data_IF_879872536325
#
_entry.id   IF_879872536325
#
_cell.length_a   1.000
_cell.length_b   1.000
_cell.length_c   1.000
_cell.angle_alpha   90.00
_cell.angle_beta   90.00
_cell.angle_gamma   90.00
#
_symmetry.space_group_name_H-M   'P 1'
#
loop_
_entity.id
_entity.type
_entity.pdbx_description
1 polymer ?
#
# COMPACT_ATOMS: atom_id res chain seq x y z
N UNK A 1 -10.65 -37.29 -33.36
CA UNK A 1 -11.67 -36.83 -32.15
C UNK A 1 -12.72 -35.47 -32.46
N UNK A 2 -13.97 -36.30 -32.42
CA UNK A 2 -14.74 -35.00 -32.69
C UNK A 2 -15.17 -34.26 -31.39
N UNK A 3 -14.93 -32.76 -31.65
CA UNK A 3 -15.35 -32.14 -30.69
C UNK A 3 -16.38 -31.86 -30.13
N UNK A 4 -17.15 -32.00 -28.83
CA UNK A 4 -18.30 -31.47 -28.79
C UNK A 4 -18.28 -30.09 -28.30
N UNK A 5 -19.25 -29.12 -29.06
CA UNK A 5 -19.79 -27.41 -28.54
C UNK A 5 -19.75 -27.53 -27.05
N UNK A 6 -20.19 -28.77 -26.34
CA UNK A 6 -20.29 -29.01 -24.80
C UNK A 6 -18.94 -28.78 -23.95
N UNK A 7 -18.40 -29.30 -24.49
CA UNK A 7 -16.41 -29.63 -23.90
C UNK A 7 -15.84 -28.26 -24.37
N UNK A 8 -16.40 -27.08 -25.63
CA UNK A 8 -15.54 -25.69 -25.35
C UNK A 8 -15.84 -24.81 -24.59
N UNK A 9 -17.41 -25.27 -24.31
CA UNK A 9 -18.49 -24.00 -23.36
C UNK A 9 -17.69 -24.54 -21.69
N UNK A 10 -17.46 -25.72 -21.48
CA UNK A 10 -17.24 -25.93 -20.12
C UNK A 10 -15.52 -25.75 -19.89
N UNK A 11 -14.93 -25.64 -20.90
CA UNK A 11 -13.89 -25.14 -21.09
C UNK A 11 -13.32 -23.59 -21.12
N UNK A 12 -14.26 -22.77 -21.30
CA UNK A 12 -14.30 -21.27 -21.53
C UNK A 12 -14.63 -20.89 -19.96
N UNK A 13 -15.69 -21.58 -19.60
CA UNK A 13 -16.50 -21.38 -18.28
C UNK A 13 -15.34 -21.50 -16.87
N UNK A 14 -14.38 -22.60 -17.02
CA UNK A 14 -13.13 -23.43 -16.23
C UNK A 14 -11.88 -21.93 -16.50
N UNK A 15 -11.48 -21.20 -17.66
CA UNK A 15 -10.79 -20.20 -17.93
C UNK A 15 -11.30 -18.76 -17.41
N UNK A 16 -12.51 -18.58 -17.10
CA UNK A 16 -13.75 -17.57 -16.57
C UNK A 16 -13.49 -17.67 -15.24
N UNK A 17 -13.55 -18.79 -14.71
CA UNK A 17 -13.54 -18.98 -13.07
C UNK A 17 -12.23 -18.59 -12.88
N UNK A 18 -11.26 -19.05 -13.00
CA UNK A 18 -9.69 -19.06 -12.94
C UNK A 18 -9.10 -17.40 -12.95
N UNK A 19 -10.00 -16.86 -14.30
CA UNK A 19 -9.41 -15.24 -14.27
C UNK A 19 -9.82 -14.89 -12.85
N UNK A 20 -11.23 -14.77 -12.85
CA UNK A 20 -12.61 -14.10 -11.79
C UNK A 20 -11.31 -14.41 -10.19
N UNK A 21 -11.01 -15.78 -9.67
CA UNK A 21 -10.43 -16.12 -9.03
C UNK A 21 -9.34 -15.53 -8.55
N UNK A 22 -7.92 -15.60 -9.88
CA UNK A 22 -7.23 -14.45 -9.79
C UNK A 22 -7.10 -13.18 -9.40
N UNK A 23 -8.56 -12.23 -10.22
CA UNK A 23 -8.47 -10.86 -10.11
C UNK A 23 -8.81 -10.99 -8.43
N UNK A 24 -9.53 -11.68 -7.84
CA UNK A 24 -9.95 -11.76 -6.50
C UNK A 24 -8.99 -11.68 -5.49
N UNK A 25 -8.48 -12.54 -5.94
CA UNK A 25 -6.64 -13.18 -5.28
C UNK A 25 -5.84 -11.52 -5.07
N UNK A 26 -5.46 -11.05 -6.80
CA UNK A 26 -4.93 -9.82 -6.52
C UNK A 26 -6.14 -8.50 -5.82
N UNK A 27 -6.90 -8.17 -6.27
CA UNK A 27 -7.52 -6.98 -5.45
C UNK A 27 -7.37 -7.57 -3.87
N UNK A 28 -8.09 -8.90 -3.21
CA UNK A 28 -7.75 -8.91 -1.88
C UNK A 28 -6.31 -8.86 -1.25
N UNK A 29 -5.14 -9.95 -1.43
CA UNK A 29 -3.73 -9.25 -1.36
C UNK A 29 -2.73 -7.84 -1.49
N UNK A 30 -4.19 -7.00 -2.79
CA UNK A 30 -3.74 -5.80 -2.67
C UNK A 30 -5.25 -5.01 -1.99
N UNK A 31 -5.45 -5.65 -1.16
CA UNK A 31 -5.80 -4.40 0.25
C UNK A 31 -4.99 -3.30 0.37
N UNK A 32 -4.84 -2.25 -0.18
CA UNK A 32 -4.64 -1.24 -0.32
C UNK A 32 -3.62 -0.84 -1.78
N UNK A 33 -4.15 -0.13 -2.12
CA UNK A 33 -3.54 1.28 -2.81
C UNK A 33 -1.95 0.69 -4.31
N UNK A 34 -2.14 0.16 -5.23
CA UNK A 34 -1.04 -0.31 -6.17
C UNK A 34 -1.63 0.40 -7.48
N UNK A 35 -1.13 1.79 -7.31
CA UNK A 35 -1.42 2.61 -8.64
C UNK A 35 0.60 1.95 -9.25
N UNK A 36 0.94 1.51 -9.89
CA UNK A 36 1.93 1.76 -11.10
C UNK A 36 3.32 0.88 -10.97
N UNK A 37 2.65 -0.07 -10.63
CA UNK A 37 4.04 -1.41 -10.83
C UNK A 37 3.83 -1.68 -12.33
N UNK A 38 5.25 -1.29 -13.03
CA UNK A 38 4.91 -2.38 -14.10
C UNK A 38 4.99 -3.81 -14.82
N UNK A 39 5.30 -4.38 -13.76
CA UNK A 39 5.27 -5.76 -13.41
C UNK A 39 3.46 -6.15 -13.55
N UNK A 40 2.63 -5.33 -12.51
CA UNK A 40 1.33 -5.61 -12.27
C UNK A 40 0.85 -5.48 -13.28
N UNK A 41 1.25 -4.38 -13.95
CA UNK A 41 0.53 -3.65 -15.13
C UNK A 41 0.57 -5.08 -16.32
N UNK A 42 1.39 -5.50 -16.55
CA UNK A 42 1.42 -6.99 -17.67
C UNK A 42 0.91 -7.86 -16.92
N UNK A 43 0.91 -8.69 -16.32
CA UNK A 43 -0.02 -9.53 -15.36
C UNK A 43 -1.47 -9.27 -15.69
N UNK A 44 -1.96 -7.95 -15.34
CA UNK A 44 -3.29 -7.50 -15.38
C UNK A 44 -3.38 -7.43 -17.05
N UNK A 45 -2.89 -7.58 -17.69
CA UNK A 45 -3.40 -6.94 -19.31
C UNK A 45 -2.98 -8.56 -19.71
N UNK A 46 -2.51 -9.17 -19.63
CA UNK A 46 -2.33 -10.83 -20.13
C UNK A 46 -3.44 -11.31 -19.47
N UNK A 47 -4.12 -10.79 -18.58
CA UNK A 47 -4.86 -11.73 -17.85
C UNK A 47 -6.70 -10.72 -18.60
N UNK A 48 -6.61 -9.58 -18.77
CA UNK A 48 -7.45 -8.76 -19.13
C UNK A 48 -7.99 -9.69 -20.43
N UNK A 49 -7.01 -9.68 -21.44
CA UNK A 49 -6.75 -10.35 -22.60
C UNK A 49 -7.04 -11.85 -22.31
N UNK A 50 -7.19 -12.56 -21.59
CA UNK A 50 -7.57 -13.97 -21.61
C UNK A 50 -8.86 -13.63 -20.97
N UNK A 51 -9.61 -12.76 -20.43
CA UNK A 51 -10.74 -13.13 -20.03
C UNK A 51 -11.85 -12.19 -20.95
N UNK A 52 -11.07 -11.54 -21.91
CA UNK A 52 -11.69 -10.82 -22.98
C UNK A 52 -12.08 -11.96 -24.34
N UNK A 53 -10.83 -12.27 -24.37
CA UNK A 53 -11.19 -13.62 -25.72
C UNK A 53 -11.72 -15.33 -24.96
N UNK A 54 -12.20 -15.42 -23.52
CA UNK A 54 -12.56 -16.57 -23.29
C UNK A 54 -14.57 -16.33 -23.41
N UNK A 55 -14.82 -14.48 -23.46
CA UNK A 55 -16.06 -14.15 -23.58
C UNK A 55 -16.29 -14.22 -24.79
N UNK A 56 -15.83 -13.56 -25.50
CA UNK A 56 -15.63 -13.76 -27.28
C UNK A 56 -15.29 -15.15 -27.57
N UNK A 57 -15.63 -15.98 -26.92
CA UNK A 57 -15.51 -17.80 -27.55
C UNK A 57 -17.02 -18.02 -27.03
N UNK A 58 -17.51 -17.60 -26.19
CA UNK A 58 -18.48 -17.86 -25.36
C UNK A 58 -19.83 -17.23 -26.20
N UNK A 59 -19.67 -16.12 -27.03
CA UNK A 59 -21.08 -15.37 -27.87
C UNK A 59 -20.36 -16.42 -29.39
N UNK A 60 -18.92 -16.38 -29.93
CA UNK A 60 -19.01 -17.11 -31.17
C UNK A 60 -18.94 -18.47 -31.24
N UNK A 61 -19.27 -19.37 -30.48
CA UNK A 61 -19.94 -20.55 -30.11
C UNK A 61 -21.74 -20.28 -30.01
N UNK A 62 -22.27 -19.53 -30.34
CA UNK A 62 -23.62 -18.99 -29.78
C UNK A 62 -23.94 -19.35 -31.40
N UNK A 63 -23.18 -19.03 -32.37
CA UNK A 63 -22.98 -18.97 -33.56
C UNK A 63 -22.87 -19.90 -34.73
N UNK A 64 -22.82 -20.42 -35.33
CA UNK A 64 -22.93 -21.57 -36.32
C UNK A 64 -21.92 -21.27 -37.61
N UNK A 65 -21.64 -20.45 -37.14
CA UNK A 65 -20.84 -19.95 -38.85
C UNK A 65 -19.24 -20.69 -38.86
N UNK A 66 -18.38 -20.56 -37.23
CA UNK A 66 -17.40 -21.04 -37.61
C UNK A 66 -17.07 -22.32 -37.02
N UNK A 67 -15.27 -22.81 -37.98
CA UNK A 67 -14.54 -23.59 -37.71
C UNK A 67 -14.89 -24.05 -36.58
N UNK A 68 -14.81 -24.78 -35.35
CA UNK A 68 -14.88 -25.21 -33.99
C UNK A 68 -13.15 -26.12 -33.80
N UNK A 69 -12.67 -26.72 -34.79
CA UNK A 69 -11.07 -26.61 -34.46
C UNK A 69 -9.76 -25.69 -34.14
N UNK A 70 -9.99 -24.99 -34.86
CA UNK A 70 -9.34 -23.84 -34.65
C UNK A 70 -9.75 -23.01 -33.21
N UNK A 71 -10.69 -22.90 -32.88
CA UNK A 71 -11.37 -22.08 -31.43
C UNK A 71 -10.70 -23.05 -30.36
N UNK A 72 -11.17 -24.66 -30.38
CA UNK A 72 -10.37 -25.27 -29.44
C UNK A 72 -8.97 -25.29 -29.19
N UNK A 73 -8.17 -25.05 -29.88
CA UNK A 73 -6.69 -25.16 -30.58
C UNK A 73 -6.14 -23.41 -30.14
N UNK A 74 -6.88 -22.39 -29.97
CA UNK A 74 -6.60 -21.59 -29.33
C UNK A 74 -6.96 -21.27 -28.11
N UNK A 75 -7.80 -21.75 -27.42
CA UNK A 75 -8.60 -21.55 -26.31
C UNK A 75 -7.27 -22.72 -25.44
N UNK A 76 -6.95 -23.87 -25.54
CA UNK A 76 -6.00 -24.62 -25.18
C UNK A 76 -4.28 -23.86 -24.80
N UNK A 77 -4.45 -23.15 -25.81
CA UNK A 77 -2.81 -22.42 -26.08
C UNK A 77 -2.85 -21.14 -25.09
N UNK A 78 -4.26 -20.48 -25.21
CA UNK A 78 -4.30 -19.51 -24.18
C UNK A 78 -4.23 -19.86 -22.85
N UNK A 79 -4.96 -20.76 -22.50
CA UNK A 79 -4.59 -21.34 -21.19
C UNK A 79 -3.25 -22.13 -20.53
N UNK A 80 -2.86 -22.88 -21.85
CA UNK A 80 -1.56 -23.08 -21.43
C UNK A 80 -0.60 -21.83 -20.72
N UNK A 81 -0.69 -20.66 -22.00
CA UNK A 81 0.19 -19.03 -21.67
C UNK A 81 -0.06 -18.23 -20.34
N UNK A 82 -1.08 -18.47 -20.27
CA UNK A 82 -1.77 -17.93 -18.78
C UNK A 82 -1.27 -18.95 -17.62
N UNK A 83 -0.99 -19.85 -17.69
CA UNK A 83 -1.31 -20.76 -16.59
C UNK A 83 0.94 -20.89 -16.51
N UNK A 84 1.33 -20.63 -17.76
CA UNK A 84 3.12 -20.90 -18.05
C UNK A 84 3.54 -19.39 -17.14
N UNK A 85 2.50 -18.32 -17.40
CA UNK A 85 3.30 -17.38 -17.35
C UNK A 85 2.97 -16.66 -15.50
N UNK A 86 2.23 -17.94 -14.94
CA UNK A 86 1.90 -17.63 -13.50
C UNK A 86 2.78 -18.61 -12.68
N UNK A 87 3.40 -19.81 -13.38
CA UNK A 87 4.24 -20.46 -12.72
C UNK A 87 5.88 -20.28 -13.15
N UNK A 88 5.97 -19.50 -14.11
CA UNK A 88 7.87 -19.28 -14.93
C UNK A 88 7.58 -18.04 -14.00
N UNK A 89 6.84 -16.82 -13.72
CA UNK A 89 7.01 -15.58 -13.77
C UNK A 89 5.64 -15.58 -12.10
N UNK A 90 5.83 -16.16 -10.59
CA UNK A 90 5.38 -15.63 -9.79
C UNK A 90 5.64 -14.13 -9.28
N UNK A 91 4.33 -13.79 -9.46
CA UNK A 91 4.73 -12.07 -8.76
C UNK A 91 5.76 -11.95 -7.04
N UNK A 92 6.82 -11.44 -7.26
CA UNK A 92 7.33 -11.28 -5.41
C UNK A 92 6.53 -10.43 -4.91
N UNK A 93 5.10 -10.38 -4.63
CA UNK A 93 4.48 -9.59 -3.84
C UNK A 93 4.91 -8.99 -2.58
N UNK A 94 5.75 -9.79 -2.05
CA UNK A 94 6.69 -9.32 -0.80
C UNK A 94 7.57 -8.04 -1.32
N UNK A 95 8.61 -8.02 -2.06
CA UNK A 95 9.05 -7.14 -2.45
C UNK A 95 8.59 -5.78 -3.63
N UNK A 96 7.23 -5.81 -3.76
CA UNK A 96 6.66 -4.79 -4.70
C UNK A 96 6.13 -3.97 -3.48
N UNK A 97 5.49 -4.67 -2.82
CA UNK A 97 5.04 -3.91 -0.84
C UNK A 97 6.30 -3.01 -0.58
N UNK A 98 7.12 -3.97 -0.19
CA UNK A 98 8.52 -3.32 0.38
C UNK A 98 8.89 -2.14 -0.34
N UNK A 99 9.13 -1.79 -2.16
CA UNK A 99 9.21 -1.08 -2.71
C UNK A 99 8.54 0.24 -3.12
N UNK A 100 7.08 -0.12 -2.55
CA UNK A 100 6.03 0.89 -2.38
C UNK A 100 6.34 1.63 -0.88
N UNK A 101 6.31 1.05 0.55
CA UNK A 101 6.77 1.25 1.74
C UNK A 101 7.82 2.25 1.48
N UNK A 102 8.89 2.03 0.66
CA UNK A 102 10.34 3.02 0.87
C UNK A 102 9.78 4.00 0.06
N UNK A 103 9.20 4.05 -1.18
CA UNK A 103 8.76 4.76 -1.55
C UNK A 103 7.82 5.56 -1.05
N UNK A 104 7.20 5.26 -0.66
CA UNK A 104 6.11 6.30 0.58
C UNK A 104 6.60 6.98 1.35
N UNK A 105 7.64 6.28 2.05
CA UNK A 105 8.39 6.50 3.11
C UNK A 105 9.28 7.98 3.10
N UNK A 106 10.10 7.60 1.73
CA UNK A 106 10.66 8.56 0.88
C UNK A 106 10.14 10.66 0.82
N UNK A 107 8.65 9.80 0.42
CA UNK A 107 8.04 11.26 0.03
C UNK A 107 7.48 11.87 1.09
N UNK A 108 6.89 11.00 2.07
CA UNK A 108 5.78 11.63 3.07
C UNK A 108 6.27 11.78 4.12
N UNK A 109 7.79 11.24 4.63
CA UNK A 109 8.31 11.15 5.61
C UNK A 109 9.92 11.98 5.80
N UNK A 110 9.87 13.33 5.99
CA UNK A 110 10.89 14.29 6.35
C UNK A 110 11.90 14.19 7.40
N UNK A 111 13.26 13.55 7.78
CA UNK A 111 13.50 13.46 8.70
C UNK A 111 14.34 14.73 9.01
N UNK A 112 14.12 15.25 10.15
CA UNK A 112 14.36 16.21 11.02
C UNK A 112 15.25 16.07 12.27
N UNK A 113 16.08 17.46 12.56
CA UNK A 113 17.40 17.54 13.97
C UNK A 113 16.27 18.16 15.00
N UNK A 114 16.55 18.17 15.95
CA UNK A 114 16.20 19.19 17.13
C UNK A 114 16.04 20.55 16.65
N UNK A 115 17.58 21.00 15.99
CA UNK A 115 17.10 22.89 15.93
C UNK A 115 15.81 22.93 14.94
N UNK A 116 16.17 21.89 13.90
CA UNK A 116 14.64 22.23 13.23
C UNK A 116 13.66 21.93 13.71
N UNK A 117 13.72 20.91 14.79
CA UNK A 117 12.12 20.39 15.44
C UNK A 117 11.77 21.92 16.18
N UNK A 118 12.36 22.46 17.07
CA UNK A 118 12.65 23.69 17.54
C UNK A 118 11.89 25.10 16.36
N UNK A 119 12.16 24.79 15.40
CA UNK A 119 12.28 25.94 14.38
C UNK A 119 10.57 25.52 13.67
N UNK A 120 10.28 24.29 13.72
CA UNK A 120 8.97 23.53 13.90
C UNK A 120 7.78 24.01 14.81
N UNK A 121 8.41 24.46 15.57
CA UNK A 121 7.66 24.73 17.54
C UNK A 121 7.10 26.21 17.09
N UNK A 122 8.53 27.46 16.65
CA UNK A 122 8.00 28.38 16.37
C UNK A 122 7.04 28.93 15.34
N UNK A 123 7.12 28.20 14.45
CA UNK A 123 5.98 28.73 13.05
C UNK A 123 4.81 28.99 13.65
N UNK A 124 4.59 29.96 13.52
CA UNK A 124 2.60 29.95 13.80
C UNK A 124 1.86 29.75 13.26
N UNK A 125 2.62 29.65 11.95
CA UNK A 125 1.24 29.38 10.91
C UNK A 125 0.65 28.13 10.28
N UNK A 126 1.18 27.06 11.15
CA UNK A 126 -0.01 25.82 10.91
C UNK A 126 0.96 24.38 12.10
N UNK A 127 0.18 23.95 12.14
CA UNK A 127 0.65 22.62 13.17
C UNK A 127 1.37 22.22 12.41
N UNK A 128 2.05 20.67 12.63
CA UNK A 128 2.86 19.54 12.17
C UNK A 128 2.72 18.34 12.59
N UNK A 129 2.38 17.48 12.44
CA UNK A 129 2.80 16.08 12.86
C UNK A 129 4.08 15.54 13.06
N UNK A 130 4.75 15.63 13.77
CA UNK A 130 6.36 15.05 14.48
C UNK A 130 5.80 13.89 14.82
N UNK A 131 6.88 12.38 14.40
CA UNK A 131 6.96 11.03 14.52
C UNK A 131 8.13 11.26 15.22
N UNK A 132 8.10 10.67 16.83
CA UNK A 132 9.50 10.75 17.39
C UNK A 132 9.42 9.28 17.46
N UNK A 133 10.61 8.54 16.91
CA UNK A 133 11.11 7.28 16.77
C UNK A 133 12.95 6.83 17.21
N UNK A 134 13.22 5.84 17.29
CA UNK A 134 14.72 5.09 16.90
C UNK A 134 15.14 4.41 16.12
N UNK A 135 16.13 4.11 15.73
CA UNK A 135 16.33 2.96 14.58
C UNK A 135 16.54 1.44 14.97
N UNK A 136 17.31 1.55 16.22
CA UNK A 136 17.18 0.49 17.49
C UNK A 136 15.71 0.07 18.23
N UNK A 137 15.02 0.20 17.75
CA UNK A 137 13.32 -0.15 18.30
C UNK A 137 12.56 -1.21 17.20
N UNK A 138 12.19 -2.24 17.50
CA UNK A 138 11.94 -3.09 16.34
C UNK A 138 10.03 -2.70 16.15
N UNK A 139 9.22 -1.63 17.54
CA UNK A 139 8.33 -1.62 17.52
C UNK A 139 8.17 -0.24 16.56
N UNK A 140 9.10 0.84 16.80
CA UNK A 140 9.35 1.62 15.62
C UNK A 140 9.52 1.90 14.37
N UNK A 141 10.79 0.38 13.91
CA UNK A 141 10.40 0.01 12.59
C UNK A 141 8.89 -0.54 11.92
N UNK A 142 8.44 -1.04 12.85
CA UNK A 142 7.00 -1.26 12.46
C UNK A 142 5.73 -0.32 11.79
N UNK A 143 6.13 0.91 12.77
CA UNK A 143 5.38 1.87 12.69
C UNK A 143 5.73 3.07 11.87
N UNK A 144 6.39 3.14 11.21
CA UNK A 144 7.42 4.33 10.44
C UNK A 144 6.54 4.05 9.30
N UNK A 145 6.95 2.83 8.55
CA UNK A 145 5.85 2.77 7.12
C UNK A 145 4.72 3.06 7.23
N UNK A 146 3.82 2.55 8.53
CA UNK A 146 2.43 2.65 8.53
C UNK A 146 2.07 4.10 8.40
N UNK A 147 2.53 5.01 9.23
CA UNK A 147 2.17 6.53 9.32
C UNK A 147 2.69 7.32 8.22
N UNK A 148 3.51 6.49 7.38
CA UNK A 148 4.07 7.09 5.81
C UNK A 148 2.47 6.88 5.02
N UNK A 149 2.21 5.61 4.89
CA UNK A 149 1.51 5.21 4.57
C UNK A 149 0.04 6.09 4.72
N UNK A 150 -0.55 6.66 5.96
CA UNK A 150 -1.40 7.35 5.81
C UNK A 150 -1.10 8.60 5.82
N UNK A 151 0.06 9.27 5.95
CA UNK A 151 0.33 10.75 5.11
C UNK A 151 0.38 10.95 3.56
N UNK A 152 0.79 9.68 3.44
CA UNK A 152 0.44 9.43 1.58
C UNK A 152 -1.04 9.73 1.22
N UNK A 153 -1.84 9.06 1.93
CA UNK A 153 -3.42 8.69 1.27
C UNK A 153 -3.80 10.17 2.15
N UNK A 154 -3.31 11.00 2.84
CA UNK A 154 -3.97 12.20 3.36
C UNK A 154 -3.19 13.50 2.89
N UNK A 155 -2.41 13.76 1.97
CA UNK A 155 -1.41 15.02 1.37
C UNK A 155 -0.89 15.60 2.53
N UNK A 156 -0.37 14.91 3.37
CA UNK A 156 0.59 15.89 4.19
C UNK A 156 1.91 15.10 4.52
N UNK A 157 2.53 15.48 4.95
CA UNK A 157 4.29 15.61 5.38
C UNK A 157 4.40 15.12 7.17
N UNK A 158 4.99 13.91 7.12
CA UNK A 158 5.17 13.95 8.90
C UNK A 158 6.85 14.25 9.20
N UNK A 159 7.10 14.80 9.86
CA UNK A 159 8.44 14.84 10.27
C UNK A 159 9.14 14.11 11.42
N UNK A 160 9.92 13.66 10.62
CA UNK A 160 10.39 12.40 11.94
C UNK A 160 11.77 13.23 12.79
N UNK A 161 11.73 12.96 14.53
CA UNK A 161 12.68 12.71 14.90
C UNK A 161 13.30 11.86 15.58
N UNK A 162 14.44 11.72 15.05
CA UNK A 162 15.72 10.04 15.46
C UNK A 162 16.22 10.16 16.54
N UNK A 163 15.52 10.24 17.64
CA UNK A 163 16.37 9.78 19.26
C UNK A 163 17.22 9.21 18.95
N UNK A 164 17.92 8.10 18.26
CA UNK A 164 19.03 7.64 18.72
C UNK A 164 20.13 8.18 18.30
N UNK A 165 20.10 9.66 17.42
CA UNK A 165 21.05 10.50 17.01
C UNK A 165 21.90 11.23 18.24
N UNK A 166 20.71 11.70 19.20
CA UNK A 166 20.76 12.63 20.25
C UNK A 166 21.10 11.94 21.60
N UNK A 167 20.88 10.36 21.20
CA UNK A 167 20.79 9.80 22.98
C UNK A 167 22.23 10.52 23.81
N UNK A 168 23.44 10.64 23.19
CA UNK A 168 24.91 10.31 23.97
C UNK A 168 24.88 12.14 24.35
N UNK A 169 24.20 12.74 24.05
CA UNK A 169 24.00 14.26 23.86
C UNK A 169 23.82 14.71 25.38
N UNK A 170 24.32 15.48 26.07
CA UNK A 170 24.09 15.96 27.39
C UNK A 170 22.72 16.66 28.15
N UNK A 171 21.99 17.23 26.97
CA UNK A 171 20.67 17.86 26.89
C UNK A 171 19.54 16.97 26.68
N UNK A 172 20.10 15.45 26.12
CA UNK A 172 18.49 14.44 25.51
C UNK A 172 18.11 14.11 26.58
N UNK A 173 17.78 13.95 27.86
CA UNK A 173 16.79 14.32 29.20
C UNK A 173 15.80 15.30 28.70
N UNK A 174 16.59 16.59 28.51
CA UNK A 174 15.94 18.03 28.69
C UNK A 174 15.07 18.28 27.27
N UNK A 175 15.81 17.71 26.26
CA UNK A 175 15.30 17.30 24.91
C UNK A 175 13.51 16.63 25.11
N UNK A 176 13.68 14.91 25.64
CA UNK A 176 12.69 14.47 25.64
C UNK A 176 11.60 14.92 26.73
N UNK A 177 11.69 15.26 27.83
CA UNK A 177 10.91 16.17 28.61
C UNK A 177 10.22 17.28 27.76
N UNK A 178 11.22 18.27 27.64
CA UNK A 178 10.22 19.38 26.61
C UNK A 178 9.29 18.69 25.76
N UNK A 179 9.72 17.86 24.82
CA UNK A 179 8.53 16.96 23.93
C UNK A 179 7.08 15.99 24.72
N UNK A 180 7.34 16.10 25.76
CA UNK A 180 6.59 15.57 26.63
C UNK A 180 6.44 13.98 26.20
N UNK A 181 7.57 13.37 26.13
CA UNK A 181 7.43 12.01 25.13
C UNK A 181 7.63 10.81 26.82
N UNK A 182 7.86 9.75 26.88
CA UNK A 182 7.85 8.70 28.14
C UNK A 182 8.25 7.40 27.51
N UNK A 183 8.12 7.32 26.14
CA UNK A 183 8.53 6.21 25.17
C UNK A 183 8.26 6.59 24.02
N UNK A 184 8.82 5.50 23.16
CA UNK A 184 8.65 5.49 21.59
C UNK A 184 8.07 4.42 20.81
N UNK A 185 7.51 4.52 19.70
CA UNK A 185 7.11 5.40 18.96
C UNK A 185 6.18 6.24 19.55
N UNK A 186 6.04 7.67 19.25
CA UNK A 186 5.24 8.60 20.10
C UNK A 186 4.99 9.57 18.32
N UNK A 187 4.03 10.06 18.37
CA UNK A 187 3.98 11.12 17.62
C UNK A 187 2.99 12.86 18.26
N UNK A 188 3.46 13.68 17.94
CA UNK A 188 3.07 15.12 18.41
C UNK A 188 2.61 15.84 17.58
N UNK A 189 1.72 16.53 17.30
CA UNK A 189 1.33 18.22 16.92
C UNK A 189 2.09 19.06 17.60
N UNK A 190 2.89 19.99 16.79
CA UNK A 190 4.09 21.25 16.76
C UNK A 190 3.79 22.07 15.82
N UNK A 191 3.76 22.75 16.59
CA UNK A 191 3.40 24.37 16.18
C UNK A 191 2.85 25.51 16.76
N UNK A 192 3.14 26.61 16.46
CA UNK A 192 2.30 28.10 17.43
C UNK A 192 2.73 27.88 18.49
N UNK A 193 4.02 27.28 19.06
CA UNK A 193 4.71 28.01 19.94
C UNK A 193 3.90 26.47 21.25
N UNK A 194 3.79 25.34 20.58
CA UNK A 194 2.85 24.29 21.39
C UNK A 194 3.34 23.43 20.82
N UNK A 195 3.76 22.38 21.91
CA UNK A 195 4.07 20.70 21.81
C UNK A 195 2.88 19.74 22.40
N UNK A 196 2.28 18.93 21.91
CA UNK A 196 1.06 18.42 22.06
C UNK A 196 1.64 16.77 21.66
N UNK A 197 1.75 15.54 22.71
CA UNK A 197 2.02 14.42 22.43
C UNK A 197 0.25 14.01 22.11
N UNK A 198 -0.17 13.23 21.50
CA UNK A 198 -1.05 12.26 20.98
C UNK A 198 -1.15 10.71 21.22
N UNK A 199 0.31 10.67 21.60
CA UNK A 199 0.52 9.08 21.46
C UNK A 199 -0.36 7.49 22.86
N UNK A 200 -0.37 8.46 23.27
CA UNK A 200 -1.53 7.51 24.73
C UNK A 200 -3.52 7.62 23.62
N UNK A 201 -3.63 8.43 23.02
CA UNK A 201 -4.74 8.64 22.04
C UNK A 201 -4.53 7.82 21.21
N UNK A 202 -4.18 6.48 20.86
CA UNK A 202 -3.72 5.81 20.13
C UNK A 202 -3.64 4.49 20.66
N UNK A 203 -4.28 3.52 21.14
CA UNK A 203 -4.30 2.39 22.13
C UNK A 203 -3.66 1.21 21.79
N UNK A 204 -3.97 0.72 20.42
CA UNK A 204 -3.64 -0.37 20.01
C UNK A 204 -3.46 -0.18 18.16
N UNK A 205 -3.02 -1.26 17.72
CA UNK A 205 -2.25 -1.39 16.14
C UNK A 205 -3.65 -1.11 15.24
N UNK A 206 -4.85 -1.78 15.74
CA UNK A 206 -5.85 -2.03 15.15
C UNK A 206 -6.92 -0.95 14.99
N UNK A 207 -6.25 0.01 15.89
CA UNK A 207 -6.96 1.50 15.98
C UNK A 207 -6.11 2.64 14.98
N UNK A 208 -5.40 2.30 14.50
CA UNK A 208 -4.02 3.71 14.17
C UNK A 208 -5.03 3.99 12.83
N UNK A 209 -5.83 3.03 11.82
CA UNK A 209 -6.46 2.84 10.72
C UNK A 209 -7.98 3.37 11.16
N UNK A 210 -8.17 3.39 12.10
CA UNK A 210 -9.98 4.02 12.49
C UNK A 210 -9.53 5.24 13.35
N UNK A 211 -8.24 5.84 13.97
CA UNK A 211 -8.31 6.95 14.18
C UNK A 211 -7.42 8.05 13.50
N UNK A 212 -6.54 7.33 12.31
CA UNK A 212 -6.65 8.77 11.08
C UNK A 212 -7.95 9.13 10.35
N UNK A 213 -9.19 8.53 10.83
CA UNK A 213 -10.33 8.56 10.31
C UNK A 213 -10.47 10.18 11.58
N UNK A 214 -9.75 10.08 12.82
CA UNK A 214 -10.27 11.44 13.38
C UNK A 214 -9.08 12.70 12.71
N UNK A 215 -7.66 12.13 12.33
CA UNK A 215 -7.00 13.01 11.60
C UNK A 215 -7.31 13.74 10.39
N UNK A 216 -8.18 12.96 9.49
CA UNK A 216 -9.02 13.38 8.45
C UNK A 216 -10.46 14.32 8.44
N UNK A 217 -10.86 13.83 9.51
CA UNK A 217 -11.68 14.78 10.16
C UNK A 217 -11.81 15.84 10.84
N UNK A 218 -10.09 16.23 11.29
CA UNK A 218 -9.78 17.20 12.03
C UNK A 218 -9.10 18.28 11.01
N UNK A 219 -8.49 17.28 10.15
CA UNK A 219 -7.36 17.86 8.91
C UNK A 219 -7.98 19.65 8.44
N UNK A 220 -8.95 20.13 8.39
CA UNK A 220 -9.32 21.40 8.07
C UNK A 220 -8.97 22.60 9.37
N UNK A 221 -9.19 21.65 11.17
CA UNK A 221 -8.81 22.43 12.03
C UNK A 221 -7.21 22.16 12.46
N UNK A 222 -6.15 20.93 12.03
CA UNK A 222 -4.71 20.97 12.37
C UNK A 222 -3.88 21.18 11.93
N UNK A 223 -4.30 21.36 10.21
CA UNK A 223 -3.67 21.80 9.32
C UNK A 223 -3.80 22.91 8.39
N UNK A 224 -4.84 23.73 8.63
CA UNK A 224 -5.41 25.20 7.90
C UNK A 224 -4.63 26.03 9.16
#
# INVERSE_FOLDING_TARGET
MKINIMSLRIIAILTLLVSIAYWYVLVYKTDFIIIGSTYLNIYNLVQTFSFLFSFIILIATAFPFFKKQWFMFCTIVILATSISVLVFFPPNYDQILANQDRTIETQNIKEITWDELKELEKESDHNRLVYVGREDCPTCQKFKPEIAVVAYNNDFIVYYYNTTKDRQEADFDDKIKHLKIDRVPSVLIVGKGKVTNITDKIKDSEELDAKFEYLDENKGKLFK
#
